data_IF_811446024659
#
_entry.id   IF_811446024659
#
_cell.length_a   1.000
_cell.length_b   1.000
_cell.length_c   1.000
_cell.angle_alpha   90.00
_cell.angle_beta   90.00
_cell.angle_gamma   90.00
#
_symmetry.space_group_name_H-M   'P 1'
#
loop_
_entity.id
_entity.type
_entity.pdbx_description
1 polymer ?
#
# COMPACT_ATOMS: atom_id res chain seq x y z
N UNK A 1 -10.81 34.74 -40.66
CA UNK A 1 -9.63 34.07 -40.01
C UNK A 1 -9.14 34.14 -38.84
N UNK A 2 -9.71 34.85 -37.55
CA UNK A 2 -9.45 34.75 -36.44
C UNK A 2 -10.15 33.64 -35.40
N UNK A 3 -11.26 33.19 -36.41
CA UNK A 3 -11.71 31.61 -35.62
C UNK A 3 -10.87 30.54 -35.39
N UNK A 4 -10.45 30.27 -36.38
CA UNK A 4 -9.85 29.12 -36.66
C UNK A 4 -8.95 28.72 -35.45
N UNK A 5 -8.13 29.43 -35.02
CA UNK A 5 -6.94 29.74 -34.30
C UNK A 5 -7.24 29.27 -32.65
N UNK A 6 -8.90 29.44 -32.54
CA UNK A 6 -9.14 29.58 -31.06
C UNK A 6 -9.69 27.65 -31.10
N UNK A 7 -10.32 27.14 -31.79
CA UNK A 7 -10.62 25.68 -32.03
C UNK A 7 -8.70 25.09 -31.61
N UNK A 8 -7.83 25.39 -32.08
CA UNK A 8 -7.02 24.29 -32.50
C UNK A 8 -6.09 24.63 -31.12
N UNK A 9 -6.38 25.82 -30.14
CA UNK A 9 -5.62 25.97 -28.78
C UNK A 9 -6.53 25.35 -27.43
N UNK A 10 -7.60 24.73 -28.03
CA UNK A 10 -8.58 23.95 -27.14
C UNK A 10 -8.91 22.93 -27.17
N UNK A 11 -7.81 22.31 -28.11
CA UNK A 11 -7.71 20.82 -28.57
C UNK A 11 -6.06 20.60 -27.67
N UNK A 12 -5.38 21.57 -27.71
CA UNK A 12 -3.84 21.43 -27.35
C UNK A 12 -3.89 21.04 -25.74
N UNK A 13 -5.14 21.55 -25.02
CA UNK A 13 -4.92 21.79 -23.31
C UNK A 13 -5.32 19.97 -23.13
N UNK A 14 -6.21 19.12 -23.92
CA UNK A 14 -6.70 18.17 -23.40
C UNK A 14 -5.81 16.90 -23.79
N UNK A 15 -4.47 17.39 -23.93
CA UNK A 15 -3.75 16.21 -23.67
C UNK A 15 -2.56 16.34 -22.51
N UNK A 16 -2.58 17.21 -21.38
CA UNK A 16 -2.03 16.66 -20.50
C UNK A 16 -2.59 15.86 -19.58
N UNK A 17 -2.09 14.24 -20.38
CA UNK A 17 -2.15 12.69 -19.75
C UNK A 17 -1.63 12.75 -18.51
N UNK A 18 -2.21 12.92 -17.42
CA UNK A 18 -1.49 12.77 -15.82
C UNK A 18 -0.61 11.68 -15.83
N UNK A 19 0.59 11.59 -15.43
CA UNK A 19 1.62 11.04 -15.71
C UNK A 19 1.01 9.73 -14.66
N UNK A 20 1.38 8.46 -15.54
CA UNK A 20 0.71 7.36 -14.11
C UNK A 20 1.53 7.88 -12.69
N UNK A 21 0.98 7.57 -11.75
CA UNK A 21 1.54 8.08 -10.74
C UNK A 21 2.38 6.71 -9.91
N UNK A 22 3.33 6.85 -10.49
CA UNK A 22 4.57 5.53 -9.90
C UNK A 22 4.44 4.81 -8.68
N UNK A 23 4.06 3.51 -8.91
CA UNK A 23 4.23 2.62 -7.33
C UNK A 23 5.19 3.22 -6.59
N UNK A 24 5.54 2.89 -5.28
CA UNK A 24 6.33 3.33 -4.67
C UNK A 24 6.60 3.02 -3.21
N UNK A 25 7.50 3.31 -2.43
CA UNK A 25 7.47 2.82 -0.90
C UNK A 25 6.65 3.77 -0.61
N UNK A 26 5.83 3.55 0.72
CA UNK A 26 4.95 4.95 0.97
C UNK A 26 5.30 5.12 2.02
N UNK A 27 5.73 3.92 3.27
CA UNK A 27 5.72 3.65 4.44
C UNK A 27 7.05 2.85 4.79
N UNK A 28 8.53 2.97 5.40
CA UNK A 28 9.06 2.66 5.72
C UNK A 28 10.13 2.96 6.76
N UNK A 29 10.67 1.64 7.82
CA UNK A 29 12.02 1.70 8.30
C UNK A 29 13.11 0.70 7.97
N UNK A 30 13.25 0.17 6.93
CA UNK A 30 13.69 -0.49 5.94
C UNK A 30 14.64 0.27 4.50
N UNK A 31 15.01 1.61 4.97
CA UNK A 31 15.46 2.70 3.66
C UNK A 31 14.38 3.21 2.69
N UNK A 32 14.75 3.95 2.15
CA UNK A 32 13.80 4.40 1.26
C UNK A 32 13.58 3.51 -0.20
N UNK A 33 13.69 2.41 -0.10
CA UNK A 33 13.09 1.22 -1.25
C UNK A 33 12.46 0.26 -0.44
N UNK A 34 12.48 0.12 0.55
CA UNK A 34 11.64 -0.62 1.69
C UNK A 34 12.31 -2.11 1.65
N UNK A 35 13.21 -2.39 1.24
CA UNK A 35 13.88 -3.84 1.09
C UNK A 35 15.37 -4.03 1.48
N UNK A 36 15.62 -2.60 2.48
CA UNK A 36 16.98 -3.21 2.97
C UNK A 36 16.71 -3.52 4.39
N UNK A 37 17.47 -4.37 4.37
CA UNK A 37 17.97 -5.53 6.13
C UNK A 37 18.17 -4.18 6.94
N UNK A 38 17.72 -3.74 7.79
CA UNK A 38 18.11 -2.68 9.07
C UNK A 38 17.53 -3.58 10.33
N UNK A 39 17.47 -4.65 10.46
CA UNK A 39 16.58 -5.40 11.49
C UNK A 39 17.72 -6.08 12.34
N UNK A 40 18.06 -6.03 13.70
CA UNK A 40 18.84 -6.13 14.41
C UNK A 40 18.74 -8.08 14.90
N UNK A 41 19.36 -8.30 15.65
CA UNK A 41 19.33 -9.81 16.06
C UNK A 41 18.37 -10.38 16.90
N UNK A 42 17.26 -9.40 16.92
CA UNK A 42 15.72 -10.60 18.29
C UNK A 42 14.79 -10.59 17.27
N UNK A 43 13.78 -11.68 17.41
CA UNK A 43 12.87 -11.76 16.67
C UNK A 43 11.98 -11.96 17.55
N UNK A 44 10.51 -11.71 17.13
CA UNK A 44 9.45 -12.73 18.01
C UNK A 44 8.62 -13.28 16.97
N UNK A 45 8.22 -14.78 17.18
CA UNK A 45 7.70 -15.58 16.57
C UNK A 45 6.60 -15.53 16.89
N UNK A 46 5.56 -15.48 15.64
CA UNK A 46 4.27 -15.58 15.32
C UNK A 46 3.56 -17.15 15.57
N UNK A 47 3.16 -17.14 16.42
CA UNK A 47 2.46 -18.34 17.18
C UNK A 47 1.31 -18.66 17.00
N UNK A 48 0.36 -19.86 17.11
CA UNK A 48 -1.27 -19.31 17.14
C UNK A 48 -1.96 -18.99 18.15
N UNK A 49 -1.21 -18.57 19.04
CA UNK A 49 -1.82 -18.16 20.24
C UNK A 49 -0.79 -15.99 19.96
N UNK A 50 0.35 -16.20 19.90
CA UNK A 50 0.97 -15.06 19.82
C UNK A 50 1.35 -14.02 18.53
N UNK A 51 -0.04 -12.94 18.45
CA UNK A 51 0.04 -12.28 17.07
C UNK A 51 0.66 -10.98 17.40
N UNK A 52 0.85 -10.65 16.35
CA UNK A 52 1.96 -9.50 15.84
C UNK A 52 0.95 -8.51 14.80
N UNK A 53 1.24 -7.15 15.02
CA UNK A 53 0.46 -6.14 13.93
C UNK A 53 1.15 -5.04 13.95
N UNK A 54 1.57 -4.26 13.10
CA UNK A 54 2.37 -3.09 12.47
C UNK A 54 1.10 -2.26 12.19
N UNK A 55 0.84 -0.87 12.73
CA UNK A 55 -0.40 0.13 12.45
C UNK A 55 0.35 1.01 11.59
N UNK A 56 -0.73 1.22 10.48
CA UNK A 56 -0.31 2.55 9.51
C UNK A 56 -1.53 3.43 9.30
N UNK A 57 -1.50 4.72 9.14
CA UNK A 57 -2.70 5.48 7.97
C UNK A 57 -2.37 6.07 6.93
N UNK A 58 -3.05 5.64 6.17
CA UNK A 58 -3.01 6.31 4.62
C UNK A 58 -3.12 7.64 4.43
N UNK A 59 -1.87 8.08 3.67
CA UNK A 59 -2.44 9.29 3.12
C UNK A 59 -4.06 9.62 2.65
N UNK A 60 -4.09 11.23 1.90
CA UNK A 60 -5.16 11.74 1.40
C UNK A 60 -5.79 11.17 0.16
N UNK A 61 -4.87 10.85 -0.31
CA UNK A 61 -5.53 9.90 -1.64
C UNK A 61 -5.85 8.36 -1.39
N UNK A 62 -6.80 7.60 -2.61
CA UNK A 62 -7.15 6.45 -1.69
C UNK A 62 -5.95 5.55 -3.01
N UNK A 63 -5.61 4.66 -2.63
CA UNK A 63 -4.36 3.97 -3.14
C UNK A 63 -4.39 2.04 -3.17
N UNK A 64 -3.78 1.49 -3.96
CA UNK A 64 -4.02 0.46 -4.51
C UNK A 64 -2.19 -0.07 -3.65
N UNK A 65 -2.40 -1.34 -2.79
CA UNK A 65 -1.24 -1.96 -2.14
C UNK A 65 -0.79 -2.57 -2.59
N UNK A 66 0.74 -2.88 -3.42
CA UNK A 66 1.22 -3.37 -3.92
C UNK A 66 2.06 -4.80 -3.62
N UNK A 67 3.20 -4.12 -2.43
CA UNK A 67 3.55 -4.85 -1.91
C UNK A 67 3.83 -4.55 0.16
N UNK A 68 4.14 -5.46 0.76
CA UNK A 68 4.51 -5.55 2.17
C UNK A 68 5.76 -5.96 2.32
N UNK A 69 7.34 -5.48 2.57
CA UNK A 69 8.32 -6.32 2.52
C UNK A 69 8.34 -6.18 4.20
N UNK A 70 9.09 -7.07 4.92
CA UNK A 70 9.66 -7.48 6.20
C UNK A 70 10.76 -8.41 6.29
N UNK A 71 11.81 -7.96 7.33
CA UNK A 71 12.63 -9.21 7.73
C UNK A 71 12.22 -10.56 8.08
N UNK A 72 11.84 -11.57 7.64
CA UNK A 72 11.66 -12.70 8.06
C UNK A 72 12.41 -13.67 8.50
N UNK A 73 11.85 -14.85 8.97
CA UNK A 73 12.85 -16.04 8.68
C UNK A 73 11.52 -17.02 9.21
N UNK A 74 11.64 -18.47 9.00
CA UNK A 74 10.57 -19.37 8.76
C UNK A 74 11.43 -20.47 9.29
N UNK A 75 11.18 -21.41 10.58
CA UNK A 75 11.65 -22.56 10.81
C UNK A 75 10.84 -24.10 10.12
N UNK A 76 9.93 -23.59 9.78
CA UNK A 76 8.81 -24.56 8.90
C UNK A 76 9.16 -24.13 7.49
N UNK A 77 9.70 -25.17 6.37
CA UNK A 77 9.85 -24.93 4.83
C UNK A 77 8.17 -24.55 4.52
N UNK A 78 7.67 -23.83 3.99
CA UNK A 78 6.47 -23.25 3.35
C UNK A 78 6.29 -22.27 2.41
N UNK A 79 5.28 -21.79 2.02
CA UNK A 79 4.91 -20.72 1.74
C UNK A 79 4.00 -19.96 2.83
N UNK A 80 4.54 -18.39 3.17
CA UNK A 80 3.51 -17.72 4.39
C UNK A 80 3.10 -16.77 3.27
N UNK A 81 2.45 -16.15 4.74
CA UNK A 81 1.47 -15.03 3.75
C UNK A 81 1.76 -13.99 4.78
N UNK A 82 1.81 -12.37 4.23
CA UNK A 82 1.05 -11.42 5.14
C UNK A 82 -0.47 -10.81 4.88
N UNK A 83 -1.22 -10.12 5.86
CA UNK A 83 -2.27 -9.78 5.61
C UNK A 83 -2.63 -8.22 6.28
N UNK A 84 -3.43 -7.82 5.24
CA UNK A 84 -3.91 -6.15 5.80
C UNK A 84 -5.33 -6.64 6.43
N UNK A 85 -5.31 -5.87 8.02
CA UNK A 85 -6.81 -6.04 8.69
C UNK A 85 -7.00 -4.08 8.98
N UNK A 86 -8.33 -3.98 8.58
CA UNK A 86 -8.99 -2.40 8.85
C UNK A 86 -8.71 -2.24 10.53
N UNK A 87 -8.88 -1.35 10.47
CA UNK A 87 -8.55 -0.46 11.60
C UNK A 87 -10.04 -0.85 12.92
N UNK A 88 -10.04 -1.27 13.80
CA UNK A 88 -11.09 -1.76 15.25
C UNK A 88 -10.43 -0.94 16.33
N UNK A 89 -10.82 0.57 16.66
CA UNK A 89 -10.65 1.36 17.58
C UNK A 89 -9.18 1.15 18.25
N UNK A 90 -7.76 1.51 17.19
CA UNK A 90 -6.62 1.27 17.57
C UNK A 90 -6.52 -0.02 17.49
N UNK A 91 -6.91 -1.07 17.29
CA UNK A 91 -6.15 -2.80 16.65
C UNK A 91 -6.89 -2.86 15.51
N UNK A 92 -6.69 -4.36 15.30
CA UNK A 92 -7.04 -5.40 14.36
C UNK A 92 -8.31 -5.27 14.06
N UNK A 93 -9.00 -5.40 13.52
CA UNK A 93 -10.39 -5.88 13.43
C UNK A 93 -10.55 -6.48 12.04
N UNK A 94 -11.03 -6.04 10.58
CA UNK A 94 -11.76 -7.33 9.68
C UNK A 94 -10.45 -7.10 8.71
N UNK A 95 -9.94 -8.75 8.16
CA UNK A 95 -9.74 -9.04 7.14
C UNK A 95 -9.89 -8.17 5.82
N UNK A 96 -9.12 -7.38 5.04
CA UNK A 96 -9.28 -6.67 3.82
C UNK A 96 -8.82 -7.36 3.11
N UNK A 97 -7.52 -7.95 2.97
CA UNK A 97 -6.63 -8.81 2.18
C UNK A 97 -5.61 -9.37 2.54
N UNK A 98 -4.80 -10.45 1.80
CA UNK A 98 -3.95 -11.73 2.11
C UNK A 98 -2.95 -11.35 0.87
N UNK A 99 -1.60 -11.52 1.04
CA UNK A 99 -0.55 -11.06 0.03
C UNK A 99 -0.35 -12.61 -0.68
N UNK A 100 -0.16 -13.25 -1.90
CA UNK A 100 0.34 -14.08 -2.65
C UNK A 100 0.95 -14.84 -0.96
N UNK A 101 1.47 -16.20 -1.68
CA UNK A 101 2.45 -16.69 -0.83
C UNK A 101 3.73 -16.70 -1.25
N UNK A 102 4.82 -16.39 -0.13
CA UNK A 102 6.06 -15.92 -0.25
C UNK A 102 7.09 -17.49 0.36
N UNK A 103 8.16 -17.49 -0.03
CA UNK A 103 8.80 -18.86 0.26
C UNK A 103 9.50 -18.25 1.76
N UNK A 104 9.44 -18.35 2.53
CA UNK A 104 10.44 -17.88 3.64
C UNK A 104 11.10 -18.69 3.93
N UNK A 105 12.15 -18.91 4.49
CA UNK A 105 13.65 -19.71 4.48
C UNK A 105 14.62 -19.70 5.65
N UNK A 106 15.20 -18.54 5.51
CA UNK A 106 16.61 -18.22 5.76
C UNK A 106 16.37 -16.93 6.61
N UNK A 107 17.04 -16.48 7.60
CA UNK A 107 16.54 -14.41 7.79
C UNK A 107 17.41 -13.92 6.50
N UNK A 108 15.93 -13.32 5.95
CA UNK A 108 16.13 -12.40 4.66
C UNK A 108 15.04 -10.93 4.79
N UNK A 109 15.26 -10.31 3.62
CA UNK A 109 14.21 -9.35 3.24
C UNK A 109 13.36 -10.04 2.79
N UNK A 110 11.85 -10.10 2.89
CA UNK A 110 11.04 -10.94 1.89
C UNK A 110 9.42 -9.90 1.43
N UNK A 111 9.36 -9.76 0.52
CA UNK A 111 8.47 -9.42 -0.15
C UNK A 111 6.60 -10.22 -0.27
N UNK A 112 5.79 -9.48 -0.25
CA UNK A 112 4.78 -9.96 -0.10
C UNK A 112 3.70 -9.25 -0.85
N UNK A 113 3.54 -9.87 -2.03
CA UNK A 113 2.95 -8.84 -3.18
C UNK A 113 0.90 -9.19 -3.01
N UNK A 114 0.82 -8.12 -3.13
CA UNK A 114 -0.71 -8.34 -2.85
C UNK A 114 -1.71 -7.71 -4.58
N UNK A 115 -2.77 -8.33 -5.00
CA UNK A 115 -3.18 -8.06 -5.90
C UNK A 115 -4.90 -7.19 -5.54
N UNK A 116 -4.81 -6.60 -6.32
CA UNK A 116 -5.52 -5.74 -6.17
C UNK A 116 -6.18 -5.33 -4.70
N UNK A 117 -5.63 -5.03 -3.31
CA UNK A 117 -6.11 -4.24 -2.04
C UNK A 117 -5.79 -3.12 -2.61
N UNK A 118 -6.95 -2.20 -2.28
CA UNK A 118 -7.88 -1.00 -2.09
C UNK A 118 -7.70 -0.52 -0.91
N UNK A 119 -7.05 0.53 -0.47
CA UNK A 119 -6.81 1.55 0.92
C UNK A 119 -7.27 2.80 0.33
N UNK A 120 -8.43 2.80 1.41
CA UNK A 120 -9.16 4.31 1.20
C UNK A 120 -8.31 5.16 1.93
N UNK A 121 -8.54 6.08 1.55
CA UNK A 121 -7.56 7.66 1.82
C UNK A 121 -8.24 7.83 3.47
N UNK A 122 -7.02 8.43 4.14
CA UNK A 122 -6.74 8.77 5.43
C UNK A 122 -7.41 7.58 6.51
N UNK A 123 -7.15 6.63 6.12
CA UNK A 123 -8.13 5.45 6.51
C UNK A 123 -6.73 4.76 7.29
N UNK A 124 -6.94 3.80 9.10
CA UNK A 124 -5.93 3.17 9.44
C UNK A 124 -6.36 1.84 9.02
N UNK A 125 -5.08 0.94 9.14
CA UNK A 125 -4.64 -0.71 8.54
C UNK A 125 -4.00 -1.21 9.66
N UNK A 126 -3.69 -2.51 9.50
CA UNK A 126 -2.82 -3.31 10.49
C UNK A 126 -2.30 -4.37 9.64
N UNK A 127 -0.72 -4.58 9.56
CA UNK A 127 -0.23 -5.23 8.62
C UNK A 127 -0.13 -6.21 9.80
N UNK A 128 -0.38 -7.79 9.45
CA UNK A 128 -0.18 -8.72 10.37
C UNK A 128 0.21 -10.15 9.34
N UNK A 129 1.62 -10.13 9.92
CA UNK A 129 2.40 -12.20 9.16
C UNK A 129 1.40 -12.88 9.70
N UNK A 130 1.74 -13.96 8.93
CA UNK A 130 1.09 -15.47 9.11
C UNK A 130 1.80 -16.19 10.16
N UNK A 131 0.97 -17.21 11.28
CA UNK A 131 1.46 -18.00 12.29
C UNK A 131 2.39 -18.63 11.12
N UNK A 132 3.97 -19.21 11.87
CA UNK A 132 4.96 -19.87 12.09
C UNK A 132 6.17 -18.75 11.08
N UNK A 133 5.95 -17.69 11.14
CA UNK A 133 6.75 -16.78 10.82
C UNK A 133 7.98 -15.73 11.55
N UNK A 134 8.69 -15.74 11.91
CA UNK A 134 9.71 -15.06 12.67
C UNK A 134 9.57 -13.47 12.30
N UNK A 135 9.28 -12.39 12.76
CA UNK A 135 9.09 -10.90 12.37
C UNK A 135 10.47 -10.27 13.36
N UNK A 136 11.63 -9.98 12.32
CA UNK A 136 13.10 -9.04 13.06
C UNK A 136 12.11 -8.15 14.02
N UNK A 137 12.73 -7.59 15.03
CA UNK A 137 12.56 -6.23 15.17
C UNK A 137 13.78 -5.12 14.38
N UNK A 138 13.35 -3.86 14.20
CA UNK A 138 14.48 -3.11 13.66
C UNK A 138 15.24 -2.48 14.95
N UNK A 139 16.71 -2.18 14.29
CA UNK A 139 18.23 -2.20 15.22
C UNK A 139 18.26 -1.51 16.11
N UNK A 140 17.46 -0.59 15.35
CA UNK A 140 17.39 0.68 16.27
C UNK A 140 16.24 1.31 17.24
N UNK A 141 15.27 0.54 16.92
CA UNK A 141 14.18 0.78 17.62
C UNK A 141 13.58 1.73 16.97
N UNK A 142 13.94 2.27 15.70
CA UNK A 142 13.02 2.89 14.33
C UNK A 142 11.72 2.69 14.06
N UNK A 143 11.16 3.58 14.48
CA UNK A 143 9.21 4.06 13.86
C UNK A 143 9.83 4.34 12.43
N UNK A 144 8.57 3.15 11.22
CA UNK A 144 8.42 3.62 10.42
C UNK A 144 8.72 5.05 9.84
N UNK A 145 8.91 5.53 9.11
CA UNK A 145 8.67 6.77 8.37
C UNK A 145 8.03 6.75 7.26
N UNK A 146 6.92 7.68 7.09
CA UNK A 146 6.50 8.21 5.06
C UNK A 146 7.50 8.41 4.33
N UNK A 147 7.57 7.87 3.15
CA UNK A 147 8.56 8.08 2.18
C UNK A 147 7.88 8.51 1.32
N UNK A 148 8.14 9.63 0.00
CA UNK A 148 8.25 10.25 -1.08
C UNK A 148 6.47 10.93 -0.95
N UNK A 149 6.32 11.91 0.48
CA UNK A 149 5.70 13.21 0.61
C UNK A 149 4.19 12.01 0.43
N UNK A 150 4.30 10.74 0.70
CA UNK A 150 2.95 9.98 0.89
C UNK A 150 1.61 10.71 2.17
N UNK A 151 2.09 11.20 2.75
CA UNK A 151 1.45 11.29 3.84
C UNK A 151 0.78 10.37 4.76
N UNK A 152 1.61 9.19 4.25
CA UNK A 152 0.95 7.99 5.57
C UNK A 152 2.33 8.15 7.01
N UNK A 153 1.22 7.97 7.84
CA UNK A 153 1.57 7.87 9.34
C UNK A 153 1.84 6.46 9.86
N UNK A 154 2.60 6.14 11.02
CA UNK A 154 2.95 5.09 11.59
C UNK A 154 1.99 5.11 12.92
N UNK A 155 1.35 3.77 13.17
CA UNK A 155 0.40 4.13 14.63
C UNK A 155 0.92 3.29 15.72
N UNK A 156 2.38 2.40 15.31
CA UNK A 156 2.61 1.57 16.35
C UNK A 156 2.72 0.28 16.03
N UNK A 157 2.78 -0.53 17.07
CA UNK A 157 2.82 -1.96 17.18
C UNK A 157 2.28 -2.55 17.96
N UNK A 158 1.26 -3.43 17.55
CA UNK A 158 0.13 -4.46 18.52
C UNK A 158 0.75 -5.85 19.01
N UNK A 159 0.21 -6.28 20.15
CA UNK A 159 0.55 -7.46 20.56
C UNK A 159 -0.81 -8.33 21.22
N UNK A 160 -0.92 -9.49 20.27
CA UNK A 160 -1.71 -10.20 20.92
C UNK A 160 -1.54 -11.62 21.88
N UNK A 161 -1.54 -12.42 22.65
CA UNK A 161 -1.47 -13.45 23.21
C UNK A 161 -2.57 -14.57 23.60
N UNK A 162 -3.91 -14.10 22.68
CA UNK A 162 -5.00 -14.68 22.67
C UNK A 162 -5.12 -14.86 21.42
N UNK A 163 -4.86 -15.10 19.74
CA UNK A 163 -5.32 -15.17 19.03
C UNK A 163 -6.15 -13.80 18.42
N UNK A 164 -5.59 -12.47 19.09
CA UNK A 164 -6.49 -11.66 18.38
C UNK A 164 -7.33 -11.21 19.40
N UNK A 165 -8.04 -11.64 20.16
CA UNK A 165 -8.92 -11.79 21.12
C UNK A 165 -9.01 -10.55 21.63
N UNK A 166 -7.40 -9.82 21.88
CA UNK A 166 -7.37 -8.81 22.60
C UNK A 166 -5.99 -8.60 22.30
N UNK A 167 -5.56 -6.80 22.09
CA UNK A 167 -4.47 -6.49 21.84
C UNK A 167 -4.29 -5.54 22.85
N UNK A 168 -2.44 -5.44 23.60
CA UNK A 168 -1.87 -4.74 24.10
C UNK A 168 -0.72 -3.84 23.17
N UNK A 169 -0.26 -2.90 23.79
CA UNK A 169 0.97 -2.13 22.92
C UNK A 169 2.28 -3.04 23.19
N UNK A 170 2.82 -2.96 21.92
CA UNK A 170 4.41 -3.00 22.00
C UNK A 170 5.52 -2.05 22.10
N UNK A 171 6.01 -2.14 22.69
CA UNK A 171 7.53 -0.73 22.93
C UNK A 171 8.36 -1.06 21.44
N UNK A 172 8.34 -2.11 20.91
CA UNK A 172 9.28 -2.66 19.91
C UNK A 172 8.71 -2.28 18.80
N UNK A 173 9.63 -1.22 17.61
CA UNK A 173 9.36 -1.02 16.29
C UNK A 173 9.92 -2.68 15.12
N UNK A 174 8.99 -3.27 14.52
CA UNK A 174 9.67 -4.45 13.34
C UNK A 174 9.67 -3.61 12.26
N UNK A 175 10.80 -4.19 11.79
CA UNK A 175 10.95 -3.94 9.77
C UNK A 175 9.99 -4.31 9.27
N UNK A 176 9.41 -3.02 8.79
CA UNK A 176 8.17 -2.61 7.63
C UNK A 176 8.51 -2.12 6.04
N UNK A 177 8.22 -2.33 5.16
CA UNK A 177 8.10 -1.66 4.53
C UNK A 177 6.74 -1.74 3.52
N UNK A 178 6.47 -0.53 3.00
CA UNK A 178 4.81 -0.63 2.30
C UNK A 178 4.96 -0.01 1.15
N UNK A 179 4.67 -0.72 0.35
CA UNK A 179 4.49 0.05 -1.22
C UNK A 179 3.11 0.22 -1.84
N UNK A 180 2.96 1.52 -2.41
CA UNK A 180 0.99 0.95 -2.69
C UNK A 180 1.44 2.29 -4.45
N UNK A 181 0.30 1.83 -4.90
CA UNK A 181 0.46 2.92 -6.39
C UNK A 181 -1.06 3.65 -6.16
N UNK A 182 -0.89 4.56 -6.92
CA UNK A 182 -2.43 5.07 -7.22
C UNK A 182 -3.47 4.33 -7.59
N UNK A 183 -4.87 4.17 -6.94
CA UNK A 183 -6.15 3.33 -6.88
C UNK A 183 -6.54 4.06 -8.72
N UNK A 184 -6.63 3.14 -9.73
CA UNK A 184 -6.93 3.65 -11.12
C UNK A 184 -8.48 4.39 -10.63
N UNK A 185 -8.37 5.58 -10.65
CA UNK A 185 -9.10 6.44 -11.21
C UNK A 185 -9.70 6.36 -12.64
N UNK A 186 -10.80 5.88 -12.43
CA UNK A 186 -12.03 5.76 -13.53
C UNK A 186 -11.58 7.10 -14.63
N UNK A 187 -10.87 7.18 -15.60
CA UNK A 187 -11.25 8.17 -16.83
C UNK A 187 -12.51 8.79 -16.58
N UNK A 188 -12.33 10.10 -16.39
CA UNK A 188 -14.01 10.34 -16.79
C UNK A 188 -14.18 10.47 -17.80
N UNK A 189 -15.27 9.56 -18.62
CA UNK A 189 -15.96 10.02 -19.40
C UNK A 189 -15.71 11.36 -20.64
N UNK A 190 -14.70 11.68 -20.39
CA UNK A 190 -14.22 12.79 -21.33
C UNK A 190 -14.11 12.58 -22.70
N UNK A 191 -13.82 11.10 -22.64
CA UNK A 191 -13.46 10.65 -23.99
C UNK A 191 -14.34 10.35 -25.17
N UNK A 192 -15.40 9.93 -24.25
CA UNK A 192 -16.67 9.93 -24.82
C UNK A 192 -17.48 11.29 -25.19
N UNK A 193 -17.21 12.43 -24.39
CA UNK A 193 -18.05 13.96 -24.69
C UNK A 193 -17.30 13.99 -25.86
N UNK A 194 -15.85 14.02 -25.92
CA UNK A 194 -14.88 14.80 -27.26
C UNK A 194 -15.63 14.19 -28.17
N UNK A 195 -15.50 12.96 -28.39
CA UNK A 195 -15.92 11.63 -29.44
C UNK A 195 -17.54 12.27 -29.78
N UNK A 196 -18.38 12.58 -29.02
CA UNK A 196 -20.18 12.88 -29.54
C UNK A 196 -19.97 13.98 -29.94
N UNK A 197 -19.08 14.81 -29.29
CA UNK A 197 -19.43 16.84 -29.64
C UNK A 197 -18.57 16.81 -30.58
N UNK A 198 -17.41 16.30 -31.19
CA UNK A 198 -16.82 16.19 -32.51
C UNK A 198 -17.66 15.72 -33.70
N UNK A 199 -18.44 14.95 -33.44
CA UNK A 199 -19.53 13.81 -34.34
C UNK A 199 -20.38 14.88 -34.94
N UNK A 200 -21.53 15.60 -33.67
CA UNK A 200 -22.38 16.37 -33.89
C UNK A 200 -22.33 17.76 -34.37
N UNK A 201 -20.71 18.34 -34.36
CA UNK A 201 -20.24 19.96 -34.71
C UNK A 201 -20.06 19.26 -36.39
N UNK A 202 -19.52 18.38 -36.80
CA UNK A 202 -19.33 17.78 -37.77
C UNK A 202 -20.67 17.75 -38.84
N UNK A 203 -21.50 17.14 -38.24
CA UNK A 203 -22.85 16.81 -39.09
C UNK A 203 -23.84 17.85 -39.23
N UNK A 204 -23.34 19.14 -38.76
CA UNK A 204 -24.25 20.60 -38.43
C UNK A 204 -23.18 21.04 -40.02
N UNK A 205 -22.48 20.74 -40.53
CA UNK A 205 -21.66 21.39 -41.12
C UNK A 205 -21.54 20.38 -42.94
N UNK A 206 -21.94 19.50 -42.53
CA UNK A 206 -22.35 18.98 -43.88
C UNK A 206 -23.77 19.10 -44.28
N UNK A 207 -24.50 19.67 -43.79
CA UNK A 207 -25.99 20.52 -44.00
C UNK A 207 -26.34 21.55 -44.38
N UNK A 208 -25.16 22.81 -44.90
CA UNK A 208 -24.99 23.93 -45.47
C UNK A 208 -24.10 23.61 -46.80
#
# INVERSE_FOLDING_TARGET
MKSKFLALALMAIAFFAASPAQAGVVLSNMGANGLTDTSGPTNTDILASNWLASGFTTGADALKLDWVSIVGFNNDAGSKTVAIYSDNAGSPGTLVATSSGTTVTTKNVYQFNFSGANLAASTSYWVLPQVGLSWYLESANTAPSAQNSSGFSYLGVKTSTNSGSSWGISVFNYTVGISASPAAVPEPAITSLVCVGGIAFMRRRMKK
#
